data_IF_923962629998
#
_entry.id   IF_923962629998
#
_cell.length_a   1.000
_cell.length_b   1.000
_cell.length_c   1.000
_cell.angle_alpha   90.00
_cell.angle_beta   90.00
_cell.angle_gamma   90.00
#
_symmetry.space_group_name_H-M   'P 1'
#
loop_
_entity.id
_entity.type
_entity.pdbx_description
1 polymer ?
#
# COMPACT_ATOMS: atom_id res chain seq x y z
N UNK A 1 -22.25 11.48 -23.53
CA UNK A 1 -21.63 10.40 -24.09
C UNK A 1 -21.59 9.56 -22.76
N UNK A 2 -21.72 8.77 -23.16
CA UNK A 2 -21.75 7.21 -22.32
C UNK A 2 -20.90 6.01 -22.69
N UNK A 3 -20.24 5.66 -21.45
CA UNK A 3 -18.95 4.74 -22.37
C UNK A 3 -20.26 3.56 -22.04
N UNK A 4 -20.07 2.65 -22.58
CA UNK A 4 -20.53 0.96 -22.41
C UNK A 4 -19.83 0.48 -22.23
N UNK A 5 -19.33 -0.58 -21.14
CA UNK A 5 -18.57 -1.37 -21.09
C UNK A 5 -19.14 -3.03 -21.10
N UNK A 6 -18.89 -3.82 -21.82
CA UNK A 6 -19.25 -5.17 -22.14
C UNK A 6 -18.30 -6.63 -21.23
N UNK A 7 -19.03 -6.78 -20.30
CA UNK A 7 -18.00 -7.22 -19.00
C UNK A 7 -17.69 -9.00 -19.28
N UNK A 8 -18.59 -9.55 -20.16
CA UNK A 8 -18.99 -10.72 -20.56
C UNK A 8 -19.49 -12.03 -19.34
N UNK A 9 -19.47 -11.49 -18.33
CA UNK A 9 -19.89 -12.33 -17.24
C UNK A 9 -18.49 -11.92 -16.48
N UNK A 10 -17.45 -10.83 -16.56
CA UNK A 10 -16.28 -10.89 -15.57
C UNK A 10 -16.43 -9.55 -15.10
N UNK A 11 -15.76 -9.35 -14.02
CA UNK A 11 -15.72 -7.71 -13.58
C UNK A 11 -14.26 -6.96 -13.97
N UNK A 12 -14.95 -5.58 -14.18
CA UNK A 12 -14.31 -4.63 -14.88
C UNK A 12 -13.73 -3.66 -13.65
N UNK A 13 -12.60 -3.34 -13.94
CA UNK A 13 -11.64 -2.59 -13.11
C UNK A 13 -11.24 -1.72 -14.19
N UNK A 14 -11.50 -0.18 -13.54
CA UNK A 14 -11.39 0.93 -14.56
C UNK A 14 -10.88 1.92 -13.04
N UNK A 15 -9.67 2.98 -13.73
CA UNK A 15 -9.75 4.09 -12.96
C UNK A 15 -9.49 5.54 -13.95
N UNK A 16 -10.36 6.21 -13.39
CA UNK A 16 -10.54 7.46 -13.81
C UNK A 16 -10.18 8.86 -12.80
N UNK A 17 -10.90 9.90 -13.19
CA UNK A 17 -10.61 11.41 -12.57
C UNK A 17 -12.18 11.76 -13.06
N UNK A 18 -12.35 12.63 -11.68
CA UNK A 18 -13.97 13.34 -12.36
C UNK A 18 -13.43 14.50 -11.01
N UNK A 19 -13.92 15.76 -11.67
CA UNK A 19 -14.13 16.94 -11.59
C UNK A 19 -15.13 17.19 -10.36
N UNK A 20 -16.65 15.81 -10.03
CA UNK A 20 -17.32 16.15 -9.03
C UNK A 20 -17.28 15.63 -7.69
N UNK A 21 -18.14 16.68 -7.04
CA UNK A 21 -17.81 16.44 -5.40
C UNK A 21 -18.06 14.99 -4.89
N UNK A 22 -17.44 14.75 -4.02
CA UNK A 22 -18.23 13.66 -3.26
C UNK A 22 -19.61 14.11 -2.61
N UNK A 23 -20.31 12.80 -2.60
CA UNK A 23 -21.86 13.08 -2.16
C UNK A 23 -21.72 13.09 -0.03
N UNK A 24 -20.38 12.24 0.21
CA UNK A 24 -19.84 12.65 1.67
C UNK A 24 -19.09 12.61 1.92
N UNK A 25 -18.67 14.36 2.80
CA UNK A 25 -17.68 14.53 3.46
C UNK A 25 -16.83 13.61 4.49
N UNK A 26 -15.50 13.44 4.58
CA UNK A 26 -15.07 12.83 5.67
C UNK A 26 -14.02 14.17 6.11
N UNK A 27 -14.42 14.56 7.61
CA UNK A 27 -13.37 15.06 8.17
C UNK A 27 -12.85 14.28 9.20
N UNK A 28 -11.24 14.32 9.92
CA UNK A 28 -11.13 13.81 11.73
C UNK A 28 -10.17 15.05 12.29
N UNK A 29 -11.27 14.95 13.65
CA UNK A 29 -10.49 15.56 14.38
C UNK A 29 -9.94 14.65 15.66
N UNK A 30 -8.70 15.59 16.03
CA UNK A 30 -8.09 14.94 17.20
C UNK A 30 -7.80 15.72 18.07
N UNK A 31 -8.12 14.98 19.37
CA UNK A 31 -7.71 15.61 20.65
C UNK A 31 -6.46 14.39 21.28
N UNK A 32 -5.61 15.31 21.63
CA UNK A 32 -4.71 14.86 22.40
C UNK A 32 -4.53 15.50 23.88
N UNK A 33 -4.80 14.53 25.17
CA UNK A 33 -5.44 15.19 26.58
C UNK A 33 -6.63 15.97 26.61
N UNK A 34 -7.51 16.11 25.48
CA UNK A 34 -8.73 17.33 25.49
C UNK A 34 -8.35 17.80 24.99
N UNK A 35 -7.45 18.54 24.02
CA UNK A 35 -6.77 19.55 23.64
C UNK A 35 -6.54 19.01 21.76
N UNK A 36 -7.26 20.04 21.20
CA UNK A 36 -7.15 19.76 19.65
C UNK A 36 -5.59 19.49 19.31
N UNK A 37 -4.73 18.75 18.59
CA UNK A 37 -4.18 18.59 17.67
C UNK A 37 -4.01 18.72 16.43
N UNK A 38 -2.99 18.87 15.56
CA UNK A 38 -2.85 18.50 13.79
C UNK A 38 -2.48 16.61 14.08
N UNK A 39 -2.50 16.23 13.01
CA UNK A 39 -1.77 14.95 12.21
C UNK A 39 -0.47 14.81 12.54
N UNK A 40 0.08 15.78 11.98
CA UNK A 40 1.66 16.19 12.02
C UNK A 40 2.63 16.30 13.17
N UNK A 41 1.50 17.44 14.15
CA UNK A 41 1.92 17.17 15.54
C UNK A 41 1.82 16.36 16.84
N UNK A 42 0.99 15.20 15.99
CA UNK A 42 0.47 14.06 16.92
C UNK A 42 1.27 12.80 16.87
N UNK A 43 1.90 13.02 15.35
CA UNK A 43 3.09 11.98 15.73
C UNK A 43 4.08 11.81 16.54
N UNK A 44 4.22 10.82 17.47
CA UNK A 44 5.53 10.84 18.43
C UNK A 44 5.18 11.24 19.57
N UNK A 45 3.87 11.53 19.89
CA UNK A 45 3.02 12.06 21.00
C UNK A 45 2.62 10.87 22.07
N UNK A 46 2.52 11.00 23.26
CA UNK A 46 1.67 9.85 24.08
C UNK A 46 0.88 10.78 25.41
N UNK A 47 -0.30 9.96 25.78
CA UNK A 47 -1.21 10.48 25.85
C UNK A 47 -2.80 10.41 25.73
N UNK A 48 -3.95 10.70 25.99
CA UNK A 48 -5.13 10.33 25.74
C UNK A 48 -5.31 10.67 24.68
N UNK A 49 -5.51 9.90 23.52
CA UNK A 49 -6.02 10.44 22.12
C UNK A 49 -7.38 10.13 21.92
N UNK A 50 -8.39 11.38 21.53
CA UNK A 50 -10.01 11.17 20.65
C UNK A 50 -9.76 10.91 19.45
N UNK A 51 -10.04 10.41 18.70
CA UNK A 51 -10.43 10.64 17.18
C UNK A 51 -11.78 10.68 17.04
N UNK A 52 -12.64 12.03 16.29
CA UNK A 52 -13.89 11.60 16.26
C UNK A 52 -13.70 12.10 14.61
N UNK A 53 -14.54 11.16 13.96
CA UNK A 53 -14.72 11.17 12.37
C UNK A 53 -15.50 11.19 12.08
N UNK A 54 -16.46 13.02 11.28
CA UNK A 54 -17.04 13.72 11.23
C UNK A 54 -17.67 13.13 9.61
N UNK A 55 -18.66 12.94 9.10
CA UNK A 55 -19.17 12.69 8.08
C UNK A 55 -20.23 13.97 8.11
N UNK A 56 -20.42 14.07 7.09
CA UNK A 56 -21.17 15.34 6.32
C UNK A 56 -22.15 14.64 4.81
N UNK A 57 -23.38 14.35 5.23
CA UNK A 57 -23.69 14.44 3.64
C UNK A 57 -24.87 15.03 2.59
N UNK A 58 -24.01 15.69 1.79
CA UNK A 58 -24.12 16.87 0.71
C UNK A 58 -24.97 16.33 -0.45
N UNK A 59 -25.68 14.92 0.01
CA UNK A 59 -26.82 14.46 -0.72
C UNK A 59 -28.07 14.91 -1.10
N UNK A 60 -28.71 16.15 -0.28
CA UNK A 60 -29.91 16.85 -0.58
C UNK A 60 -30.81 16.58 -1.85
N UNK A 61 -31.92 16.21 -1.83
CA UNK A 61 -32.92 16.55 -2.69
C UNK A 61 -33.94 16.43 -2.83
N UNK A 62 -34.94 17.02 -3.43
CA UNK A 62 -36.08 17.14 -3.05
C UNK A 62 -37.02 15.85 -3.91
N UNK A 63 -37.55 15.06 -2.69
CA UNK A 63 -38.85 13.86 -3.40
C UNK A 63 -39.85 13.95 -2.87
N UNK A 64 -40.79 13.64 -3.70
CA UNK A 64 -42.08 13.91 -3.47
C UNK A 64 -42.87 12.58 -2.14
N UNK A 65 -43.48 12.64 -1.43
CA UNK A 65 -43.42 12.38 -0.13
C UNK A 65 -45.19 12.63 0.20
N UNK A 66 -45.66 11.38 -0.07
CA UNK A 66 -47.36 11.60 0.00
C UNK A 66 -48.18 13.11 -0.63
N UNK A 67 -47.14 13.65 -1.86
CA UNK A 67 -47.52 14.50 -2.90
C UNK A 67 -47.41 15.60 -2.01
N UNK A 68 -46.38 15.99 -1.02
CA UNK A 68 -45.72 16.96 -0.40
C UNK A 68 -44.38 16.98 -0.69
N UNK A 69 -43.39 18.00 -1.42
CA UNK A 69 -41.84 18.42 -1.79
C UNK A 69 -40.96 18.48 -0.28
N UNK A 70 -40.39 17.20 -0.11
CA UNK A 70 -39.63 17.37 1.21
C UNK A 70 -38.38 17.21 0.72
N UNK A 71 -37.46 18.08 1.45
CA UNK A 71 -35.81 18.18 1.16
C UNK A 71 -35.65 16.55 2.19
N UNK A 72 -34.72 15.24 1.45
CA UNK A 72 -34.65 14.73 2.23
C UNK A 72 -32.91 14.27 1.58
N UNK A 73 -32.16 13.68 2.22
CA UNK A 73 -30.73 13.25 1.96
C UNK A 73 -30.68 11.75 1.25
N UNK A 74 -29.90 11.61 0.42
CA UNK A 74 -29.67 10.26 0.13
C UNK A 74 -28.87 9.02 0.97
N UNK A 75 -30.13 8.02 1.83
CA UNK A 75 -29.15 7.59 2.92
C UNK A 75 -27.80 6.73 2.68
N UNK A 76 -27.23 7.19 3.15
CA UNK A 76 -26.14 6.65 2.99
C UNK A 76 -25.62 5.94 4.33
N UNK A 77 -25.15 4.68 4.53
CA UNK A 77 -24.51 3.89 5.36
C UNK A 77 -22.85 3.96 5.50
N UNK A 78 -22.21 4.66 6.34
CA UNK A 78 -20.55 4.74 6.32
C UNK A 78 -19.96 3.96 7.04
N UNK A 79 -19.22 3.04 7.00
CA UNK A 79 -18.19 1.65 7.58
C UNK A 79 -16.94 2.37 7.48
N UNK A 80 -16.00 2.65 8.29
CA UNK A 80 -15.03 3.28 8.50
C UNK A 80 -14.10 2.12 9.53
N UNK A 81 -12.82 1.92 9.02
CA UNK A 81 -11.55 0.97 9.30
C UNK A 81 -10.53 1.48 9.62
N UNK A 82 -10.39 1.18 10.91
CA UNK A 82 -8.82 1.55 10.91
C UNK A 82 -8.03 0.28 11.75
N UNK A 83 -6.64 0.65 11.11
CA UNK A 83 -5.75 -0.23 12.09
C UNK A 83 -4.78 0.10 13.24
N UNK A 84 -5.03 -0.27 13.97
CA UNK A 84 -4.56 0.61 15.47
C UNK A 84 -3.21 -0.22 16.08
N UNK A 85 -2.09 -0.56 16.20
CA UNK A 85 -0.94 -1.18 16.77
C UNK A 85 -1.14 -1.50 17.64
N UNK A 86 -1.27 -2.63 18.89
CA UNK A 86 -0.90 -3.00 20.19
C UNK A 86 -0.32 -2.17 21.30
N UNK A 87 1.19 -1.99 20.29
CA UNK A 87 2.25 -1.36 20.90
C UNK A 87 1.82 0.14 20.89
N UNK A 88 1.64 0.77 20.45
CA UNK A 88 0.97 2.48 20.00
C UNK A 88 -0.18 2.62 20.70
N UNK A 89 -1.28 1.92 20.65
CA UNK A 89 -2.64 2.24 20.88
C UNK A 89 -3.10 0.99 22.12
N UNK A 90 -3.10 1.60 23.21
CA UNK A 90 -3.56 0.63 24.36
C UNK A 90 -5.29 1.33 25.22
N UNK A 91 -6.34 0.52 25.38
CA UNK A 91 -7.38 0.96 26.32
C UNK A 91 -8.02 1.40 24.65
N UNK A 92 -8.19 1.09 23.64
CA UNK A 92 -8.48 1.29 22.77
C UNK A 92 -10.51 0.91 23.20
N UNK A 93 -11.29 2.00 22.61
CA UNK A 93 -12.98 2.10 22.81
C UNK A 93 -13.19 2.83 21.86
N UNK A 94 -14.55 2.50 21.20
CA UNK A 94 -15.34 3.11 20.06
C UNK A 94 -16.92 3.44 20.23
N UNK A 95 -17.31 4.65 19.80
CA UNK A 95 -18.79 4.86 20.03
C UNK A 95 -19.60 4.34 19.30
N UNK A 96 -19.80 3.67 18.33
CA UNK A 96 -20.69 3.77 17.10
C UNK A 96 -19.78 2.54 16.21
N UNK A 97 -19.46 0.85 16.86
CA UNK A 97 -18.74 -0.04 15.90
C UNK A 97 -18.51 -0.95 16.85
N UNK A 98 -17.42 -1.58 16.12
CA UNK A 98 -17.09 -2.81 17.30
C UNK A 98 -15.37 -2.98 16.99
N UNK A 99 -14.75 -3.56 18.04
CA UNK A 99 -13.04 -3.54 17.77
C UNK A 99 -12.80 -5.07 17.81
N UNK A 100 -11.88 -5.63 17.09
CA UNK A 100 -11.78 -6.94 16.68
C UNK A 100 -9.90 -7.08 17.04
N UNK A 101 -9.49 -7.38 18.00
CA UNK A 101 -8.08 -7.60 18.33
C UNK A 101 -7.65 -9.10 18.06
N UNK A 102 -6.43 -8.93 17.10
CA UNK A 102 -5.12 -10.28 16.78
C UNK A 102 -4.08 -10.36 17.46
N UNK A 103 -4.15 -9.37 18.55
CA UNK A 103 -3.00 -9.74 19.84
C UNK A 103 -1.89 -8.37 19.06
N UNK A 104 -1.19 -8.17 18.05
CA UNK A 104 -0.67 -7.03 17.54
C UNK A 104 -1.38 -5.77 16.95
N UNK A 105 -2.29 -5.69 16.72
CA UNK A 105 -3.08 -4.89 16.38
C UNK A 105 -4.91 -4.98 16.87
N UNK A 106 -5.45 -3.91 16.74
CA UNK A 106 -6.77 -3.31 17.25
C UNK A 106 -7.32 -3.37 15.51
N UNK A 107 -8.31 -3.70 15.23
CA UNK A 107 -9.14 -3.70 13.93
C UNK A 107 -10.08 -3.10 14.55
N UNK A 108 -10.61 -1.55 14.30
CA UNK A 108 -11.62 -0.45 14.63
C UNK A 108 -12.78 -0.38 13.80
N UNK A 109 -13.79 -0.89 13.98
CA UNK A 109 -14.52 -0.55 12.37
C UNK A 109 -16.04 -0.13 13.31
N UNK A 110 -16.06 1.60 12.53
CA UNK A 110 -17.04 2.39 13.06
C UNK A 110 -18.35 2.83 11.97
N UNK A 111 -19.21 2.69 12.23
CA UNK A 111 -20.62 2.74 11.47
C UNK A 111 -21.10 4.24 12.06
N UNK A 112 -21.83 5.25 10.80
CA UNK A 112 -22.37 6.21 10.81
C UNK A 112 -23.69 6.19 9.76
N UNK A 113 -24.59 6.94 10.03
CA UNK A 113 -25.68 7.17 8.79
C UNK A 113 -26.01 8.80 8.80
N UNK A 114 -25.11 9.64 8.32
CA UNK A 114 -25.47 11.28 8.30
C UNK A 114 -26.46 11.54 7.27
N UNK A 115 -26.76 12.43 7.95
CA UNK A 115 -28.50 13.17 7.50
C UNK A 115 -29.60 11.88 7.71
N UNK A 116 -29.35 10.63 8.44
CA UNK A 116 -30.96 10.00 8.59
C UNK A 116 -31.92 10.45 9.86
N UNK A 117 -31.22 10.92 10.46
CA UNK A 117 -31.83 11.01 11.64
C UNK A 117 -32.77 12.70 11.48
N UNK A 118 -32.15 13.34 10.57
CA UNK A 118 -33.02 14.54 10.27
C UNK A 118 -33.96 14.42 8.84
N UNK A 119 -33.93 13.09 8.24
CA UNK A 119 -34.85 12.84 7.39
C UNK A 119 -35.89 11.60 8.17
N UNK A 120 -35.78 11.10 9.33
CA UNK A 120 -36.56 10.74 9.60
C UNK A 120 -37.62 11.71 10.84
N UNK A 121 -36.89 12.71 11.13
CA UNK A 121 -37.36 13.52 12.02
C UNK A 121 -37.15 13.23 13.37
N UNK A 122 -35.98 12.80 14.09
CA UNK A 122 -35.82 12.43 15.20
C UNK A 122 -35.24 12.94 16.05
N UNK A 123 -34.80 14.10 15.58
CA UNK A 123 -34.10 16.11 16.74
C UNK A 123 -35.67 15.82 16.53
N UNK A 124 -36.59 15.93 16.25
CA UNK A 124 -37.56 16.92 17.02
C UNK A 124 -38.32 15.85 17.70
N UNK A 125 -38.08 14.44 17.71
CA UNK A 125 -38.95 13.36 18.25
C UNK A 125 -38.54 13.39 19.83
N UNK A 126 -39.79 12.85 20.60
CA UNK A 126 -39.50 12.45 21.69
C UNK A 126 -38.85 11.23 22.28
N UNK A 127 -38.72 10.49 20.51
CA UNK A 127 -38.19 9.42 20.83
C UNK A 127 -36.56 9.70 21.42
N UNK A 128 -36.29 8.44 22.14
CA UNK A 128 -34.93 8.41 22.72
C UNK A 128 -34.10 6.93 21.90
N UNK A 129 -34.32 7.69 20.67
CA UNK A 129 -33.22 6.96 19.35
C UNK A 129 -31.75 7.85 18.79
N UNK A 130 -31.05 7.29 18.80
CA UNK A 130 -29.77 7.84 18.37
C UNK A 130 -29.27 7.33 17.24
N UNK A 131 -29.38 8.12 15.93
CA UNK A 131 -28.64 7.61 14.74
C UNK A 131 -27.45 8.43 14.72
N UNK A 132 -26.23 7.57 14.65
CA UNK A 132 -25.08 7.79 14.95
C UNK A 132 -24.40 8.62 13.40
N UNK A 133 -23.93 9.97 13.53
CA UNK A 133 -23.69 10.88 12.11
C UNK A 133 -21.78 10.60 12.26
N UNK A 134 -21.31 10.79 13.24
CA UNK A 134 -20.17 10.31 13.46
C UNK A 134 -19.48 8.97 14.12
N UNK A 135 -17.79 9.02 14.65
CA UNK A 135 -17.03 8.24 15.11
C UNK A 135 -16.22 8.69 15.61
N UNK A 136 -16.58 8.21 17.50
CA UNK A 136 -15.66 9.12 17.97
C UNK A 136 -14.72 7.16 18.57
N UNK A 137 -13.40 7.52 18.44
CA UNK A 137 -12.65 6.30 18.85
C UNK A 137 -11.51 7.25 20.25
N UNK A 138 -11.28 6.40 20.81
CA UNK A 138 -10.47 6.67 22.32
C UNK A 138 -9.31 5.54 22.72
N UNK A 139 -8.30 5.90 22.92
CA UNK A 139 -6.84 5.59 22.94
C UNK A 139 -6.19 5.91 24.42
N UNK A 140 -5.44 5.17 24.97
CA UNK A 140 -4.44 5.33 25.28
C UNK A 140 -3.27 5.38 24.27
N UNK A 141 -2.33 6.40 23.88
CA UNK A 141 -1.18 6.30 23.09
C UNK A 141 0.02 6.47 23.57
N UNK A 142 1.20 5.61 23.24
CA UNK A 142 2.51 5.91 23.31
C UNK A 142 3.25 6.06 21.80
N UNK A 143 3.96 6.91 21.72
CA UNK A 143 4.81 7.29 20.79
C UNK A 143 3.57 6.82 19.19
N UNK A 144 3.00 7.76 19.37
CA UNK A 144 1.68 7.37 18.49
C UNK A 144 2.28 7.48 16.24
N UNK A 145 2.31 6.87 16.17
CA UNK A 145 1.74 7.13 14.22
C UNK A 145 0.43 7.05 13.66
N UNK A 146 -0.29 8.39 12.77
CA UNK A 146 -1.04 8.23 12.33
C UNK A 146 -1.48 7.03 11.10
N UNK A 147 -2.22 6.28 11.58
CA UNK A 147 -2.69 5.08 10.14
C UNK A 147 -3.25 5.36 9.18
N UNK A 148 -3.51 4.59 8.08
CA UNK A 148 -4.40 5.18 7.46
C UNK A 148 -5.89 4.74 7.84
N UNK A 149 -6.81 5.61 7.38
CA UNK A 149 -8.21 5.21 7.62
C UNK A 149 -8.99 5.23 6.49
N UNK A 150 -9.71 4.17 6.54
CA UNK A 150 -10.80 3.76 5.12
C UNK A 150 -12.20 3.80 5.44
N UNK A 151 -12.76 4.34 4.29
CA UNK A 151 -14.60 4.82 4.62
C UNK A 151 -14.95 4.16 3.49
N UNK A 152 -16.03 3.66 3.56
CA UNK A 152 -16.55 2.83 2.65
C UNK A 152 -18.42 3.40 2.78
N UNK A 153 -18.69 3.88 1.78
CA UNK A 153 -20.15 4.38 1.78
C UNK A 153 -20.98 3.87 0.66
N UNK A 154 -22.06 3.87 1.36
CA UNK A 154 -23.26 2.68 0.56
C UNK A 154 -24.80 3.29 0.62
N UNK A 155 -25.69 3.64 -0.54
CA UNK A 155 -26.67 4.45 -0.33
C UNK A 155 -27.67 3.09 -0.60
N UNK A 156 -27.27 1.74 -1.11
CA UNK A 156 -28.14 0.95 -1.19
C UNK A 156 -28.26 -0.24 0.38
N UNK A 157 -27.66 0.37 1.14
CA UNK A 157 -27.72 -0.56 2.24
C UNK A 157 -29.57 -0.54 2.80
N UNK A 158 -29.81 0.31 2.97
CA UNK A 158 -31.07 0.28 3.55
C UNK A 158 -32.23 -0.17 2.61
N UNK A 159 -32.12 -0.29 1.64
CA UNK A 159 -33.25 -0.79 0.44
C UNK A 159 -33.06 -2.23 0.09
N UNK A 160 -31.52 -2.75 0.98
CA UNK A 160 -31.51 -4.42 1.33
C UNK A 160 -31.93 -4.51 2.42
N UNK A 161 -32.41 -4.10 3.04
CA UNK A 161 -33.32 -4.28 4.57
C UNK A 161 -34.99 -4.04 4.58
N UNK A 162 -35.10 -3.36 3.09
CA UNK A 162 -37.01 -3.55 3.14
C UNK A 162 -37.62 -3.09 4.06
N UNK A 163 -37.36 -1.93 4.42
CA UNK A 163 -38.03 -0.60 5.18
C UNK A 163 -39.06 -0.14 4.16
N UNK A 164 -39.16 -0.62 2.96
CA UNK A 164 -40.73 -0.07 2.43
C UNK A 164 -42.14 -1.27 2.95
N UNK A 165 -41.85 -2.47 3.43
CA UNK A 165 -42.73 -2.95 4.02
C UNK A 165 -43.13 -2.49 5.39
N UNK A 166 -43.03 -1.58 6.16
CA UNK A 166 -43.12 -1.61 7.97
C UNK A 166 -44.62 -1.10 7.52
N UNK A 167 -45.64 -1.91 7.98
CA UNK A 167 -46.98 -1.87 8.34
C UNK A 167 -47.33 -1.74 9.80
N UNK A 168 -46.31 -2.24 10.46
CA UNK A 168 -46.78 -2.53 11.94
C UNK A 168 -45.32 -2.57 12.67
N UNK A 169 -45.52 -2.24 14.32
CA UNK A 169 -44.46 -1.79 15.33
C UNK A 169 -43.69 -3.56 15.12
N UNK A 170 -44.11 -4.67 14.76
CA UNK A 170 -43.22 -5.99 15.06
C UNK A 170 -42.86 -6.05 13.35
N UNK A 171 -43.17 -5.57 12.61
CA UNK A 171 -42.18 -5.43 11.01
C UNK A 171 -40.99 -4.48 11.19
N UNK A 172 -41.11 -3.28 12.31
CA UNK A 172 -40.35 -2.18 12.60
C UNK A 172 -39.04 -3.48 13.20
N UNK A 173 -39.21 -3.56 14.24
CA UNK A 173 -38.47 -4.93 15.03
C UNK A 173 -37.43 -5.81 14.10
N UNK A 174 -38.49 -6.32 13.32
CA UNK A 174 -37.34 -7.39 12.32
C UNK A 174 -36.64 -6.06 11.23
N UNK A 175 -37.30 -5.09 11.30
CA UNK A 175 -36.39 -4.27 10.38
C UNK A 175 -34.95 -3.95 10.84
N UNK A 176 -35.37 -3.79 11.85
CA UNK A 176 -33.91 -3.20 13.11
C UNK A 176 -33.51 -4.44 13.13
N UNK A 177 -33.82 -5.40 13.43
CA UNK A 177 -32.95 -6.78 13.43
C UNK A 177 -31.98 -6.98 12.12
N UNK A 178 -32.91 -6.54 11.12
CA UNK A 178 -32.09 -7.32 9.53
C UNK A 178 -30.97 -5.81 9.47
N UNK A 179 -31.56 -5.04 9.84
CA UNK A 179 -30.09 -3.88 9.99
C UNK A 179 -28.95 -3.99 10.94
N UNK A 180 -29.23 -4.52 11.99
CA UNK A 180 -28.38 -5.49 13.01
C UNK A 180 -27.68 -6.24 12.40
N UNK A 181 -27.95 -7.20 11.53
CA UNK A 181 -27.72 -8.17 11.01
C UNK A 181 -26.72 -7.75 9.63
N UNK A 182 -26.90 -6.57 8.77
CA UNK A 182 -26.86 -5.91 7.98
C UNK A 182 -25.45 -5.22 8.14
N UNK A 183 -25.45 -4.31 9.39
CA UNK A 183 -24.31 -3.83 9.86
C UNK A 183 -23.40 -4.65 10.46
N UNK A 184 -23.80 -5.94 10.51
CA UNK A 184 -22.77 -6.97 11.28
C UNK A 184 -21.88 -7.38 9.90
N UNK A 185 -22.44 -7.78 8.91
CA UNK A 185 -21.70 -8.39 7.92
C UNK A 185 -20.80 -7.30 6.76
N UNK A 186 -21.36 -5.80 7.38
CA UNK A 186 -20.57 -4.75 6.62
C UNK A 186 -19.14 -4.51 7.19
N UNK A 187 -19.00 -4.46 8.83
CA UNK A 187 -18.22 -4.61 9.59
C UNK A 187 -17.28 -6.27 9.22
N UNK A 188 -17.98 -7.32 8.86
CA UNK A 188 -17.00 -8.70 8.73
C UNK A 188 -16.22 -8.21 7.33
N UNK A 189 -16.96 -7.46 5.81
CA UNK A 189 -16.64 -7.25 4.94
C UNK A 189 -15.97 -6.56 4.98
N UNK A 190 -15.37 -4.99 5.97
CA UNK A 190 -14.97 -4.11 6.65
C UNK A 190 -13.14 -4.22 6.70
N UNK A 191 -13.88 -5.14 7.69
CA UNK A 191 -12.52 -6.12 8.39
C UNK A 191 -11.87 -6.97 7.17
N UNK A 192 -12.48 -7.59 6.56
CA UNK A 192 -11.84 -8.48 5.59
C UNK A 192 -10.66 -7.71 4.53
N UNK A 193 -11.28 -6.29 4.03
CA UNK A 193 -10.88 -5.51 3.12
C UNK A 193 -9.27 -5.19 3.74
N UNK A 194 -9.31 -4.34 5.20
CA UNK A 194 -8.70 -4.07 5.86
C UNK A 194 -7.37 -4.98 5.74
N UNK A 195 -7.60 -6.00 6.51
CA UNK A 195 -6.94 -7.40 6.31
C UNK A 195 -6.14 -7.70 5.30
N UNK A 196 -6.93 -7.73 3.61
CA UNK A 196 -6.51 -7.71 2.72
C UNK A 196 -5.56 -6.88 2.15
N UNK A 197 -5.83 -4.92 2.64
CA UNK A 197 -5.07 -4.07 2.52
C UNK A 197 -3.51 -4.24 3.24
N UNK A 198 -3.34 -4.91 4.43
CA UNK A 198 -1.97 -5.21 5.34
C UNK A 198 -1.32 -5.82 4.26
N UNK A 199 -2.13 -7.15 4.22
CA UNK A 199 -1.55 -8.45 3.31
C UNK A 199 -0.58 -7.45 2.38
N UNK A 200 -1.45 -6.95 1.35
CA UNK A 200 -1.11 -6.45 0.00
C UNK A 200 0.34 -5.42 0.23
N UNK A 201 0.46 -4.53 1.69
CA UNK A 201 1.47 -3.89 1.85
C UNK A 201 2.37 -4.72 2.33
N UNK A 202 2.54 -5.77 3.04
CA UNK A 202 3.34 -6.75 3.37
C UNK A 202 4.27 -7.73 1.74
N UNK A 203 3.24 -7.52 0.78
CA UNK A 203 3.68 -7.99 -0.41
C UNK A 203 4.55 -7.76 -1.44
N UNK A 204 3.70 -5.84 -1.50
CA UNK A 204 4.69 -4.74 -1.56
C UNK A 204 6.40 -4.49 -0.91
N UNK A 205 6.10 -4.98 -0.02
CA UNK A 205 7.40 -4.81 0.73
C UNK A 205 8.42 -5.88 0.48
N UNK A 206 7.99 -7.14 0.20
CA UNK A 206 8.79 -8.05 -0.25
C UNK A 206 8.91 -8.18 -1.81
N UNK A 207 7.85 -7.47 -2.72
CA UNK A 207 8.55 -6.89 -4.06
C UNK A 207 9.60 -5.94 -3.87
N UNK A 208 9.50 -4.67 -2.93
CA UNK A 208 10.73 -4.10 -2.98
C UNK A 208 12.17 -4.92 -2.73
N UNK A 209 11.77 -5.81 -1.50
CA UNK A 209 13.36 -6.47 -1.36
C UNK A 209 13.84 -7.45 -2.40
N UNK A 210 12.65 -8.17 -2.62
CA UNK A 210 13.17 -8.66 -3.97
C UNK A 210 13.74 -7.79 -5.40
N UNK A 211 13.78 -6.30 -5.96
CA UNK A 211 13.91 -5.48 -6.45
C UNK A 211 15.36 -5.23 -6.09
N UNK A 212 15.67 -4.44 -4.71
CA UNK A 212 17.05 -4.35 -4.36
C UNK A 212 17.76 -5.46 -3.99
N UNK A 213 17.63 -6.92 -4.08
CA UNK A 213 18.65 -8.39 -4.46
C UNK A 213 18.40 -8.22 -5.54
N UNK A 214 17.92 -7.62 -6.94
CA UNK A 214 17.93 -8.04 -8.20
C UNK A 214 19.13 -6.95 -8.72
N UNK A 215 19.14 -5.79 -8.05
CA UNK A 215 20.08 -4.32 -7.92
C UNK A 215 21.76 -4.99 -7.51
N UNK A 216 21.61 -5.51 -7.03
CA UNK A 216 22.78 -6.32 -6.02
C UNK A 216 23.09 -7.34 -6.70
N UNK A 217 22.66 -8.09 -7.00
CA UNK A 217 22.58 -9.15 -8.39
C UNK A 217 23.43 -8.68 -9.36
N UNK A 218 22.84 -7.41 -10.25
CA UNK A 218 22.88 -6.87 -11.67
C UNK A 218 24.59 -5.99 -11.36
N UNK A 219 24.77 -5.69 -10.65
CA UNK A 219 25.82 -5.22 -9.53
C UNK A 219 27.35 -5.88 -9.70
N UNK A 220 26.90 -7.19 -8.79
CA UNK A 220 28.07 -7.90 -9.12
C UNK A 220 27.84 -9.06 -10.11
N UNK A 221 27.38 -9.01 -10.64
CA UNK A 221 27.49 -9.66 -12.49
C UNK A 221 28.11 -8.55 -13.62
N UNK A 222 27.78 -7.29 -13.53
CA UNK A 222 28.83 -6.20 -13.96
C UNK A 222 30.09 -6.38 -13.28
N UNK A 223 30.39 -6.24 -11.89
CA UNK A 223 32.26 -6.26 -11.63
C UNK A 223 32.62 -7.44 -12.46
N UNK A 224 31.83 -8.39 -12.05
CA UNK A 224 32.27 -9.93 -13.14
C UNK A 224 32.38 -9.99 -14.00
N UNK A 225 31.98 -9.03 -15.20
CA UNK A 225 32.09 -9.09 -16.25
C UNK A 225 33.34 -8.08 -16.47
N UNK A 226 33.51 -6.77 -15.53
CA UNK A 226 34.75 -6.29 -15.80
C UNK A 226 35.81 -7.09 -15.10
N UNK A 227 35.90 -7.57 -14.44
CA UNK A 227 37.02 -8.75 -14.22
C UNK A 227 37.44 -9.56 -15.16
N UNK A 228 36.36 -10.06 -16.00
CA UNK A 228 36.78 -10.67 -17.12
C UNK A 228 37.55 -10.11 -18.01
N UNK A 229 37.04 -9.05 -18.51
CA UNK A 229 37.81 -8.06 -19.48
C UNK A 229 39.42 -7.48 -19.27
N UNK A 230 39.21 -7.56 -17.49
CA UNK A 230 40.27 -7.21 -16.78
C UNK A 230 41.57 -8.42 -17.12
N UNK A 231 41.07 -9.49 -16.90
CA UNK A 231 41.78 -10.77 -16.78
C UNK A 231 42.19 -10.97 -18.56
N UNK A 232 41.11 -11.07 -19.28
CA UNK A 232 41.43 -10.89 -21.18
C UNK A 232 42.50 -9.73 -21.44
N UNK A 233 42.74 -8.71 -20.59
CA UNK A 233 43.90 -7.38 -21.26
C UNK A 233 45.05 -7.85 -20.47
N UNK A 234 44.99 -8.68 -19.39
CA UNK A 234 46.26 -9.30 -18.95
C UNK A 234 46.99 -10.66 -19.44
N UNK A 235 45.93 -11.51 -20.13
CA UNK A 235 46.33 -12.23 -20.97
C UNK A 235 47.14 -11.53 -22.33
N UNK A 236 46.45 -10.79 -22.97
CA UNK A 236 46.72 -10.11 -24.44
C UNK A 236 47.99 -9.61 -23.54
N UNK A 237 48.65 -9.02 -23.02
CA UNK A 237 49.70 -8.40 -22.51
C UNK A 237 51.12 -9.58 -21.78
N UNK A 238 50.37 -10.32 -21.79
CA UNK A 238 50.93 -11.64 -21.16
C UNK A 238 52.18 -12.43 -22.76
N UNK A 239 50.86 -12.73 -23.55
CA UNK A 239 50.94 -13.19 -25.12
C UNK A 239 52.22 -12.14 -25.51
N UNK A 240 52.11 -10.51 -25.28
CA UNK A 240 52.76 -9.44 -26.13
C UNK A 240 54.65 -10.03 -25.70
N UNK A 241 54.51 -9.97 -23.85
CA UNK A 241 55.75 -10.67 -23.58
C UNK A 241 56.11 -11.95 -23.95
N UNK A 242 55.68 -12.87 -24.12
CA UNK A 242 55.79 -14.29 -25.14
C UNK A 242 56.44 -14.29 -26.38
N UNK A 243 55.52 -13.22 -27.06
CA UNK A 243 55.97 -13.11 -28.54
C UNK A 243 57.61 -12.43 -28.46
N UNK A 244 57.70 -11.10 -28.09
CA UNK A 244 58.79 -10.79 -27.46
C UNK A 244 60.10 -11.44 -27.30
N UNK A 245 59.89 -12.38 -26.18
CA UNK A 245 61.00 -13.53 -25.65
C UNK A 245 61.03 -14.69 -26.82
N UNK A 246 60.43 -15.14 -27.35
CA UNK A 246 60.48 -15.77 -28.72
C UNK A 246 61.51 -15.26 -29.76
N UNK A 247 61.00 -13.96 -29.94
CA UNK A 247 61.98 -12.83 -30.81
C UNK A 247 63.10 -13.31 -30.50
N UNK A 248 63.83 -12.66 -29.43
CA UNK A 248 64.90 -12.10 -28.97
C UNK A 248 65.31 -13.82 -28.95
N UNK A 249 65.03 -14.62 -28.30
CA UNK A 249 65.70 -16.23 -28.82
C UNK A 249 66.04 -16.97 -30.01
N UNK A 250 64.76 -16.43 -31.09
CA UNK A 250 65.28 -16.45 -31.90
C UNK A 250 66.67 -15.35 -32.79
N UNK A 251 66.31 -14.39 -32.67
CA UNK A 251 67.86 -13.46 -32.98
C UNK A 251 69.10 -13.96 -32.29
N UNK A 252 68.88 -14.82 -30.85
CA UNK A 252 69.96 -15.23 -29.89
C UNK A 252 70.78 -16.27 -30.96
N UNK A 253 69.83 -17.40 -31.76
CA UNK A 253 70.04 -18.26 -32.26
C UNK A 253 70.57 -18.11 -33.44
N UNK A 254 70.30 -17.05 -34.41
CA UNK A 254 71.13 -16.24 -35.72
C UNK A 254 72.24 -15.66 -35.29
N UNK A 255 72.83 -15.32 -34.02
CA UNK A 255 73.81 -14.91 -33.54
C UNK A 255 74.44 -15.89 -33.63
N UNK A 256 74.19 -17.30 -32.32
CA UNK A 256 74.98 -18.17 -32.46
C UNK A 256 75.71 -18.95 -33.41
N UNK A 257 74.52 -19.25 -34.58
CA UNK A 257 74.43 -19.74 -35.65
C UNK A 257 75.72 -19.07 -36.66
N UNK A 258 75.57 -17.61 -36.40
CA UNK A 258 76.81 -16.72 -37.52
C UNK A 258 78.08 -16.90 -36.44
N UNK A 259 78.35 -17.36 -35.21
CA UNK A 259 79.23 -17.74 -34.68
C UNK A 259 79.83 -18.70 -34.72
N UNK A 260 79.09 -19.68 -34.67
CA UNK A 260 79.87 -21.17 -35.28
C UNK A 260 80.45 -21.07 -36.56
N UNK A 261 79.61 -20.44 -37.50
CA UNK A 261 80.39 -20.10 -39.17
C UNK A 261 81.39 -19.41 -39.31
N UNK A 262 81.51 -18.31 -38.18
CA UNK A 262 82.82 -17.80 -37.83
C UNK A 262 83.92 -18.61 -37.08
N UNK A 263 83.51 -19.39 -36.37
CA UNK A 263 84.58 -20.79 -35.93
C UNK A 263 85.19 -21.74 -37.27
N UNK A 264 83.90 -21.83 -37.82
CA UNK A 264 84.52 -22.91 -38.89
C UNK A 264 85.37 -22.39 -40.10
N UNK A 265 85.04 -21.05 -40.17
CA UNK A 265 86.15 -20.17 -41.18
C UNK A 265 87.60 -20.29 -40.62
N UNK A 266 87.44 -19.74 -39.07
CA UNK A 266 88.69 -19.68 -38.00
C UNK A 266 89.39 -20.88 -38.14
N UNK A 267 88.83 -22.14 -38.31
CA UNK A 267 89.39 -23.60 -38.03
C UNK A 267 90.26 -24.15 -39.88
N UNK A 268 89.20 -23.13 -40.47
CA UNK A 268 89.58 -23.72 -41.81
C UNK A 268 90.58 -22.87 -42.15
N UNK A 269 90.77 -22.04 -42.11
CA UNK A 269 92.38 -20.90 -41.72
C UNK A 269 93.35 -21.72 -41.19
N UNK A 270 93.37 -21.71 -40.02
CA UNK A 270 94.16 -22.47 -39.46
C UNK A 270 94.90 -24.11 -40.29
N UNK A 271 93.97 -24.51 -40.55
CA UNK A 271 93.91 -25.86 -41.23
C UNK A 271 94.48 -25.70 -42.03
N UNK A 272 94.54 -24.19 -43.54
CA UNK A 272 95.26 -23.82 -44.62
C UNK A 272 96.59 -23.44 -44.36
N UNK A 273 96.86 -22.94 -42.90
CA UNK A 273 98.18 -22.11 -42.45
C UNK A 273 98.85 -23.33 -42.56
N UNK A 274 98.64 -24.95 -41.71
CA UNK A 274 99.32 -25.66 -41.12
C UNK A 274 99.90 -26.55 -42.40
N UNK A 275 99.64 -26.68 -43.32
CA UNK A 275 100.08 -27.28 -45.80
C UNK A 275 101.09 -26.28 -45.34
#
# INVERSE_FOLDING_TARGET
DSIVWESKGKDIYYQGTTDEELPVNMSITYKLDGKEISPKDLTGKSGKLEMTINYENKSKQNVDVDGQQTEMYTPFTLATAMMLPTDEYTNVTIDNGKIVSDGDKNIVVGVAFPGLSEDLGLDSSNLDVDIPSSVTITADVTDVSVGATYTMASANLLDSIGLDDVDSFDDLDDSINKLEDATNQLVDGSKELAEGTNTLNGKSGELISGVDKLADGVTAYTDGVAGVADGANAINSNMALVKNGVSAAVEGTGKLATGVSGVQSGLNTVASGIN
#
